data_IF_264928020106
#
_entry.id   IF_264928020106
#
_cell.length_a   1.000
_cell.length_b   1.000
_cell.length_c   1.000
_cell.angle_alpha   90.00
_cell.angle_beta   90.00
_cell.angle_gamma   90.00
#
_symmetry.space_group_name_H-M   'P 1'
#
loop_
_entity.id
_entity.type
_entity.pdbx_description
1 polymer ?
#
# COMPACT_ATOMS: atom_id res chain seq x y z
N UNK A 1 -22.08 21.57 -20.42
CA UNK A 1 -22.43 20.80 -18.53
C UNK A 1 -21.43 19.74 -18.24
N UNK A 2 -20.98 19.67 -17.55
CA UNK A 2 -19.35 19.16 -16.77
C UNK A 2 -19.93 17.75 -16.09
N UNK A 3 -18.97 17.29 -16.68
CA UNK A 3 -19.39 15.71 -16.04
C UNK A 3 -18.99 15.74 -14.71
N UNK A 4 -19.60 15.13 -13.68
CA UNK A 4 -19.38 14.90 -12.34
C UNK A 4 -17.96 13.46 -12.04
N UNK A 5 -16.56 14.21 -11.26
CA UNK A 5 -15.78 13.42 -10.97
C UNK A 5 -15.96 12.81 -9.72
N UNK A 6 -15.55 12.05 -9.70
CA UNK A 6 -15.53 10.98 -8.22
C UNK A 6 -13.44 10.55 -8.12
N UNK A 7 -13.40 10.28 -6.78
CA UNK A 7 -12.02 10.13 -6.38
C UNK A 7 -12.39 8.47 -6.48
N UNK A 8 -11.21 8.15 -6.84
CA UNK A 8 -10.93 7.05 -7.31
C UNK A 8 -10.20 6.02 -6.13
N UNK A 9 -11.32 4.91 -6.33
CA UNK A 9 -10.68 3.83 -4.66
C UNK A 9 -9.54 3.17 -5.22
N UNK A 10 -8.52 3.39 -3.94
CA UNK A 10 -7.60 2.40 -3.85
C UNK A 10 -7.52 1.79 -2.94
N UNK A 11 -5.94 1.25 -2.87
CA UNK A 11 -6.36 0.46 -1.03
C UNK A 11 -4.71 0.06 -1.18
N UNK A 12 -4.38 0.17 -0.19
CA UNK A 12 -2.57 -0.49 0.07
C UNK A 12 -2.56 -1.00 1.73
N UNK A 13 -1.35 -2.00 1.63
CA UNK A 13 -1.38 -2.66 2.67
C UNK A 13 -0.09 -2.74 3.33
N UNK A 14 -0.21 -2.52 4.84
CA UNK A 14 1.16 -2.79 5.53
C UNK A 14 0.86 -3.82 6.15
N UNK A 15 2.25 -4.83 5.13
CA UNK A 15 2.16 -6.11 5.66
C UNK A 15 3.40 -6.18 6.42
N UNK A 16 2.67 -6.54 7.72
CA UNK A 16 3.88 -7.68 8.52
C UNK A 16 4.68 -8.34 8.55
N UNK A 17 6.18 -8.60 8.74
CA UNK A 17 6.43 -9.97 8.12
C UNK A 17 6.59 -10.98 9.67
N UNK A 18 6.03 -12.03 9.61
CA UNK A 18 6.54 -12.99 10.61
C UNK A 18 6.16 -12.28 11.65
N UNK A 19 5.16 -11.72 12.01
CA UNK A 19 5.12 -11.10 13.39
C UNK A 19 5.52 -9.89 13.59
N UNK A 20 6.21 -9.72 13.24
CA UNK A 20 6.93 -8.61 13.20
C UNK A 20 6.46 -7.27 13.36
N UNK A 21 5.89 -6.30 14.00
CA UNK A 21 5.29 -4.72 13.54
C UNK A 21 6.04 -3.59 13.19
N UNK A 22 7.84 -4.19 13.71
CA UNK A 22 8.40 -3.20 13.25
C UNK A 22 9.19 -3.55 11.65
N UNK A 23 9.03 -4.69 11.09
CA UNK A 23 9.42 -5.12 9.61
C UNK A 23 8.22 -5.10 8.88
N UNK A 24 8.08 -4.09 7.10
CA UNK A 24 6.88 -4.43 6.64
C UNK A 24 7.70 -4.41 5.34
N UNK A 25 7.07 -4.82 4.54
CA UNK A 25 7.13 -5.06 2.96
C UNK A 25 6.65 -4.01 2.68
N UNK A 26 7.97 -3.20 1.59
CA UNK A 26 7.55 -2.44 0.44
C UNK A 26 7.81 -2.84 -0.90
N UNK A 27 7.65 -1.99 -1.87
CA UNK A 27 7.59 -2.35 -3.19
C UNK A 27 8.43 -0.92 -3.97
N UNK A 28 9.21 -1.19 -4.54
CA UNK A 28 9.95 -0.23 -5.57
C UNK A 28 9.07 -0.18 -6.98
N UNK A 29 8.61 1.16 -7.30
CA UNK A 29 7.39 1.29 -8.29
C UNK A 29 8.50 1.01 -9.68
N UNK A 30 7.73 0.42 -10.96
CA UNK A 30 8.02 0.72 -12.30
C UNK A 30 8.06 1.65 -13.09
N UNK A 31 6.50 2.22 -12.41
CA UNK A 31 5.81 3.70 -13.04
C UNK A 31 5.98 4.91 -12.38
N UNK A 32 5.85 6.15 -12.61
CA UNK A 32 5.25 7.38 -12.11
C UNK A 32 4.08 7.30 -11.28
N UNK A 33 4.31 7.76 -9.89
CA UNK A 33 5.06 8.54 -9.62
C UNK A 33 6.58 6.86 -8.79
N UNK A 34 7.50 7.91 -9.26
CA UNK A 34 8.65 7.16 -8.86
C UNK A 34 8.83 6.75 -7.27
N UNK A 35 9.81 5.51 -6.63
CA UNK A 35 10.32 5.59 -5.72
C UNK A 35 9.69 4.18 -4.63
N UNK A 36 9.73 4.38 -3.44
CA UNK A 36 9.30 3.51 -2.70
C UNK A 36 7.65 3.62 -2.43
N UNK A 37 7.41 2.03 -2.53
CA UNK A 37 5.63 2.66 -1.58
C UNK A 37 4.96 0.92 -0.80
N UNK A 38 3.97 1.44 -0.26
CA UNK A 38 3.05 0.71 0.34
C UNK A 38 2.74 -0.20 -0.46
N UNK A 39 2.56 -1.97 -0.89
CA UNK A 39 2.18 -2.36 -2.13
C UNK A 39 0.32 -2.34 -1.90
N UNK A 40 -0.24 -1.99 -2.90
CA UNK A 40 -1.53 -1.57 -3.02
C UNK A 40 -1.82 -1.43 -5.01
N UNK A 41 -2.76 -0.77 -5.02
CA UNK A 41 -3.46 -0.34 -6.35
C UNK A 41 -4.88 -0.28 -6.16
N UNK A 42 -5.62 0.05 -7.21
CA UNK A 42 -7.39 0.27 -7.80
C UNK A 42 -7.93 -0.98 -7.71
N UNK A 43 -8.93 -0.59 -6.61
CA UNK A 43 -10.02 -1.65 -6.61
C UNK A 43 -10.84 -1.75 -7.87
N UNK A 44 -11.21 -3.01 -8.32
CA UNK A 44 -11.72 -2.80 -9.78
C UNK A 44 -13.06 -3.18 -9.29
N UNK A 45 -13.87 -2.81 -9.94
CA UNK A 45 -15.35 -2.56 -10.26
C UNK A 45 -15.64 -3.82 -9.86
N UNK A 46 -16.82 -3.82 -8.98
CA UNK A 46 -17.51 -5.10 -8.07
C UNK A 46 -16.40 -5.92 -7.14
N UNK A 47 -15.02 -5.44 -6.92
CA UNK A 47 -14.34 -6.09 -6.05
C UNK A 47 -14.70 -5.77 -4.16
N UNK A 48 -14.63 -6.26 -3.24
CA UNK A 48 -14.10 -5.33 -2.41
C UNK A 48 -12.93 -4.99 -1.82
N UNK A 49 -13.11 -3.88 -0.77
CA UNK A 49 -11.95 -3.44 -0.36
C UNK A 49 -10.63 -4.54 0.28
N UNK A 50 -11.56 -5.29 0.82
CA UNK A 50 -10.76 -6.94 1.21
C UNK A 50 -10.11 -7.58 0.35
N UNK A 51 -11.22 -7.69 -0.73
CA UNK A 51 -10.87 -8.65 -1.46
C UNK A 51 -9.53 -8.09 -2.72
N UNK A 52 -9.56 -6.80 -3.08
CA UNK A 52 -8.61 -6.12 -3.67
C UNK A 52 -7.25 -5.90 -3.21
N UNK A 53 -7.26 -5.61 -1.88
CA UNK A 53 -5.68 -6.02 -0.62
C UNK A 53 -5.58 -7.01 -0.36
N UNK A 54 -6.12 -8.03 -1.09
CA UNK A 54 -5.49 -9.25 -0.57
C UNK A 54 -4.90 -9.64 -2.34
N UNK A 55 -5.87 -9.44 -3.29
CA UNK A 55 -5.15 -9.89 -4.66
C UNK A 55 -3.87 -8.81 -4.84
N UNK A 56 -3.89 -7.32 -4.52
CA UNK A 56 -2.55 -6.47 -5.26
C UNK A 56 -1.25 -6.79 -4.05
N UNK A 57 -1.79 -7.55 -2.60
CA UNK A 57 -0.76 -7.90 -2.06
C UNK A 57 0.02 -9.11 -2.71
N UNK A 58 -0.77 -10.09 -3.08
CA UNK A 58 -0.29 -11.32 -4.11
C UNK A 58 0.37 -10.74 -5.36
N UNK A 59 -0.19 -10.09 -6.29
CA UNK A 59 0.03 -9.59 -7.44
C UNK A 59 1.47 -9.11 -7.30
N UNK A 60 2.00 -8.13 -6.45
CA UNK A 60 2.99 -6.92 -6.63
C UNK A 60 4.34 -7.82 -5.40
N UNK A 61 3.66 -8.28 -4.59
CA UNK A 61 4.44 -9.23 -3.59
C UNK A 61 4.72 -10.95 -3.22
N UNK A 62 4.06 -11.52 -4.48
CA UNK A 62 3.94 -12.57 -4.04
C UNK A 62 3.38 -14.15 -2.44
N UNK A 63 3.25 -12.62 -2.06
CA UNK A 63 2.27 -13.13 -0.34
C UNK A 63 1.13 -13.09 -0.56
N UNK A 64 0.52 -14.36 0.65
CA UNK A 64 -0.63 -14.45 0.81
C UNK A 64 -0.60 -13.37 2.30
N UNK A 65 -1.76 -12.77 2.10
CA UNK A 65 -1.70 -11.96 3.75
C UNK A 65 -3.09 -12.18 3.83
N UNK A 66 -3.13 -12.39 5.76
CA UNK A 66 -4.10 -12.21 6.65
C UNK A 66 -4.29 -11.09 7.18
N UNK A 67 -5.39 -10.20 6.63
CA UNK A 67 -5.60 -9.24 6.84
C UNK A 67 -6.29 -9.01 8.23
N UNK A 68 -5.39 -8.20 8.86
CA UNK A 68 -5.47 -7.94 10.38
C UNK A 68 -6.80 -6.78 10.77
N UNK A 69 -6.32 -5.55 10.63
CA UNK A 69 -8.29 -4.74 10.72
C UNK A 69 -7.62 -3.68 9.24
N UNK A 70 -8.74 -2.56 9.15
CA UNK A 70 -8.42 -1.44 8.55
C UNK A 70 -7.45 -0.22 9.58
N UNK A 71 -6.88 0.24 8.84
CA UNK A 71 -5.91 1.37 9.95
C UNK A 71 -6.73 2.62 9.65
N UNK A 72 -6.93 2.93 8.51
CA UNK A 72 -7.30 4.46 7.77
C UNK A 72 -7.53 4.77 6.50
N UNK A 73 -8.85 5.66 6.31
CA UNK A 73 -8.69 6.11 4.54
C UNK A 73 -7.69 7.48 4.55
N UNK A 74 -6.77 7.32 3.80
CA UNK A 74 -6.45 8.87 3.38
C UNK A 74 -6.55 8.67 1.72
N UNK A 75 -7.86 10.30 2.04
CA UNK A 75 -7.99 11.13 0.60
C UNK A 75 -7.93 12.45 0.64
N UNK A 76 -7.07 12.72 0.60
CA UNK A 76 -6.41 14.20 0.13
C UNK A 76 -6.38 14.23 -1.37
N UNK A 77 -6.86 15.18 -1.75
CA UNK A 77 -7.19 15.34 -3.10
C UNK A 77 -5.30 15.25 -3.72
N UNK A 78 -4.86 16.06 -2.54
CA UNK A 78 -3.41 16.26 -3.45
C UNK A 78 -2.39 14.68 -2.91
N UNK A 79 -2.81 13.90 -2.75
CA UNK A 79 -1.77 12.75 -2.35
C UNK A 79 -1.69 12.24 -3.79
N UNK A 80 -1.94 11.80 -4.38
CA UNK A 80 -1.72 11.31 -5.20
C UNK A 80 -1.76 12.08 -6.73
N UNK A 81 -0.77 12.11 -7.43
CA UNK A 81 -0.44 13.33 -8.63
C UNK A 81 -0.94 12.82 -9.70
N UNK A 82 -1.70 11.61 -10.12
CA UNK A 82 -2.63 10.73 -10.89
C UNK A 82 -3.39 11.71 -11.05
N UNK A 83 -4.14 11.75 -10.00
CA UNK A 83 -5.72 12.53 -9.85
C UNK A 83 -6.26 12.39 -8.51
N UNK A 84 -7.12 12.61 -7.96
CA UNK A 84 -7.86 12.65 -6.77
C UNK A 84 -8.31 10.61 -5.91
N UNK A 85 -7.58 10.53 -5.52
CA UNK A 85 -7.69 8.92 -4.72
C UNK A 85 -7.81 8.81 -3.45
N UNK A 86 -8.72 7.68 -2.96
CA UNK A 86 -9.19 7.74 -1.71
C UNK A 86 -8.71 6.23 -1.14
N UNK A 87 -8.07 5.81 -0.58
CA UNK A 87 -7.28 4.67 0.15
C UNK A 87 -7.39 4.21 0.96
N UNK A 88 -8.13 3.03 1.12
CA UNK A 88 -8.31 2.15 2.01
C UNK A 88 -7.03 1.22 2.82
N UNK A 89 -6.22 1.51 3.81
CA UNK A 89 -5.11 1.36 4.31
C UNK A 89 -5.74 0.11 5.25
N UNK A 90 -4.75 -0.87 5.01
CA UNK A 90 -4.66 -2.12 6.05
C UNK A 90 -3.89 -2.73 6.61
N UNK A 91 -3.96 -3.07 7.72
CA UNK A 91 -2.24 -3.66 8.20
C UNK A 91 -3.07 -5.57 8.00
N UNK A 92 -1.68 -5.92 7.48
CA UNK A 92 -1.71 -7.61 7.04
C UNK A 92 -0.58 -8.07 7.89
N UNK A 93 -0.88 -9.44 8.12
CA UNK A 93 0.66 -10.47 8.31
C UNK A 93 1.02 -11.21 7.08
N UNK A 94 1.77 -11.93 7.13
CA UNK A 94 2.19 -12.75 5.84
C UNK A 94 3.63 -13.29 6.50
N UNK A 95 3.63 -14.36 6.58
CA UNK A 95 4.70 -15.82 6.30
C UNK A 95 5.40 -15.93 4.69
N UNK A 96 6.75 -16.13 4.93
CA UNK A 96 7.48 -16.25 3.98
C UNK A 96 8.36 -15.34 3.33
N UNK A 97 8.83 -15.17 2.20
CA UNK A 97 10.12 -14.63 1.55
C UNK A 97 9.01 -13.81 0.07
N UNK A 98 9.04 -12.21 0.08
CA UNK A 98 8.27 -11.56 -0.65
C UNK A 98 9.12 -11.73 -2.26
N UNK A 99 8.58 -11.69 -3.27
CA UNK A 99 9.29 -11.79 -4.61
C UNK A 99 8.57 -10.83 -5.32
N UNK A 100 9.08 -9.95 -5.96
CA UNK A 100 8.49 -8.83 -6.80
C UNK A 100 7.82 -9.18 -8.05
N UNK A 101 6.67 -8.36 -8.26
CA UNK A 101 5.89 -9.14 -9.52
C UNK A 101 5.23 -8.22 -10.04
N UNK A 102 4.50 -8.30 -11.43
CA UNK A 102 3.80 -6.89 -11.98
C UNK A 102 4.65 -5.90 -11.80
N UNK A 103 3.71 -4.79 -11.47
CA UNK A 103 4.28 -3.59 -11.76
C UNK A 103 5.53 -3.12 -10.31
N UNK A 104 5.49 -4.19 -9.54
CA UNK A 104 6.98 -3.91 -8.33
C UNK A 104 8.15 -4.44 -9.68
N UNK A 105 9.08 -3.02 -9.34
CA UNK A 105 10.62 -3.51 -9.87
C UNK A 105 11.00 -4.45 -9.01
N UNK A 106 10.91 -4.00 -7.43
CA UNK A 106 11.87 -4.75 -6.39
C UNK A 106 10.81 -5.20 -5.52
N UNK A 107 10.80 -5.98 -4.71
CA UNK A 107 10.28 -5.79 -2.77
C UNK A 107 11.25 -6.17 -2.44
N UNK A 108 11.07 -5.30 -0.63
CA UNK A 108 12.14 -5.49 0.27
C UNK A 108 11.43 -5.76 1.34
N UNK A 109 11.73 -6.43 2.78
CA UNK A 109 11.37 -6.10 3.91
C UNK A 109 12.27 -4.75 4.37
N UNK A 110 12.01 -3.78 4.78
CA UNK A 110 12.33 -2.81 5.60
C UNK A 110 12.24 -2.81 7.04
N UNK A 111 12.85 -2.48 8.33
CA UNK A 111 12.68 -2.30 9.44
C UNK A 111 12.57 -0.65 9.23
N UNK A 112 11.98 -0.11 10.63
CA UNK A 112 10.99 1.05 11.05
C UNK A 112 12.09 2.26 10.76
N UNK A 113 13.23 1.64 11.55
CA UNK A 113 14.50 2.80 11.55
C UNK A 113 15.28 2.62 9.96
N UNK A 114 15.30 1.84 9.36
CA UNK A 114 15.55 1.97 7.87
C UNK A 114 14.39 1.77 6.36
N UNK A 115 13.88 3.00 6.65
CA UNK A 115 12.92 3.04 5.40
C UNK A 115 13.63 3.86 4.44
N UNK A 116 12.86 3.24 3.16
CA UNK A 116 13.71 3.93 2.09
C UNK A 116 13.36 5.13 1.59
N UNK A 117 14.01 5.89 0.83
CA UNK A 117 13.56 6.98 0.26
C UNK A 117 14.02 7.23 -1.30
N UNK A 118 13.59 8.08 -2.45
CA UNK A 118 12.35 8.53 -2.07
C UNK A 118 10.98 7.21 -1.50
N UNK A 119 9.58 7.91 -0.92
CA UNK A 119 8.58 7.45 -1.08
C UNK A 119 7.80 8.19 -1.91
N UNK A 120 6.78 6.88 -2.59
CA UNK A 120 5.75 7.76 -3.48
C UNK A 120 4.21 8.13 -2.65
N UNK A 121 3.95 8.96 -3.29
CA UNK A 121 2.65 9.19 -3.01
C UNK A 121 2.75 9.70 -1.26
N UNK A 122 1.82 9.77 -0.47
CA UNK A 122 1.69 10.27 0.73
C UNK A 122 1.86 9.00 1.93
N UNK A 123 2.89 8.09 1.13
CA UNK A 123 2.84 6.96 2.11
C UNK A 123 4.08 7.05 2.79
N UNK A 124 5.02 7.69 2.73
CA UNK A 124 5.82 8.36 3.83
C UNK A 124 5.07 9.21 5.16
N UNK A 125 4.02 9.18 4.66
CA UNK A 125 2.53 9.76 5.98
C UNK A 125 2.28 8.64 6.73
N UNK A 126 1.85 7.96 5.80
CA UNK A 126 0.91 6.66 6.00
C UNK A 126 1.90 5.98 7.24
N UNK A 127 3.02 5.80 6.94
CA UNK A 127 4.21 4.65 7.43
C UNK A 127 4.26 5.82 8.87
N UNK A 128 4.39 7.59 9.05
CA UNK A 128 4.76 7.50 10.61
C UNK A 128 3.45 7.30 11.14
N UNK A 129 2.60 7.80 10.53
CA UNK A 129 1.16 7.07 11.30
C UNK A 129 1.25 6.05 12.23
N UNK A 130 1.21 4.78 10.98
CA UNK A 130 1.06 3.75 11.89
C UNK A 130 2.15 3.39 12.73
N UNK A 131 3.94 3.65 12.55
CA UNK A 131 4.53 3.85 13.20
C UNK A 131 4.30 4.55 14.65
N UNK A 132 3.92 5.56 14.67
CA UNK A 132 3.79 6.40 15.66
C UNK A 132 2.15 5.35 16.69
N UNK A 133 1.58 5.08 16.45
CA UNK A 133 0.54 4.27 16.84
C UNK A 133 -0.91 5.60 16.85
N UNK A 134 -0.61 6.11 15.69
CA UNK A 134 -1.59 7.62 15.64
C UNK A 134 -2.90 6.98 15.56
N UNK A 135 -3.28 6.01 14.72
CA UNK A 135 -4.57 5.28 14.59
C UNK A 135 -4.82 3.92 15.00
#
# INVERSE_FOLDING_TARGET
MSEKRFPRLTTDIIIQIRGSQEHIVLVKRKFPPEGWAIPGGFVEYGETVEEAAQREAQEETSLQVQLLRQFHVYSDPQRDPRGHTASVVFIASAEGVPVAQDDAAEVQVFHRDHLPSPMAFDHSQILSDYFSGYY
#
